data_IF_918251988979
#
_entry.id   IF_918251988979
#
_cell.length_a   1.000
_cell.length_b   1.000
_cell.length_c   1.000
_cell.angle_alpha   90.00
_cell.angle_beta   90.00
_cell.angle_gamma   90.00
#
_symmetry.space_group_name_H-M   'P 1'
#
loop_
_entity.id
_entity.type
_entity.pdbx_description
1 polymer ?
#
# COMPACT_ATOMS: atom_id res chain seq x y z
N UNK A 1 22.69 26.10 -6.05
CA UNK A 1 21.20 25.43 -6.17
C UNK A 1 21.38 24.03 -5.58
N UNK A 2 21.50 23.53 -4.52
CA UNK A 2 21.63 22.23 -4.01
C UNK A 2 21.61 20.77 -4.73
N UNK A 3 22.43 20.27 -5.28
CA UNK A 3 22.76 19.19 -6.35
C UNK A 3 21.88 17.91 -6.17
N UNK A 4 21.60 17.94 -4.83
CA UNK A 4 20.80 16.90 -4.65
C UNK A 4 19.09 16.68 -4.69
N UNK A 5 18.49 17.71 -4.97
CA UNK A 5 16.94 17.50 -5.48
C UNK A 5 16.62 16.54 -6.05
N UNK A 6 15.23 15.81 -5.49
CA UNK A 6 14.78 14.96 -5.77
C UNK A 6 13.65 14.93 -6.32
N UNK A 7 13.18 14.63 -7.53
CA UNK A 7 11.30 15.08 -7.95
C UNK A 7 11.03 13.43 -7.91
N UNK A 8 9.46 13.71 -7.61
CA UNK A 8 8.76 12.25 -7.11
C UNK A 8 7.59 12.23 -7.91
N UNK A 9 6.95 11.67 -9.16
CA UNK A 9 6.24 11.27 -9.64
C UNK A 9 4.89 10.67 -8.83
N UNK A 10 3.94 10.64 -8.89
CA UNK A 10 2.72 9.86 -8.43
C UNK A 10 1.79 9.55 -9.29
N UNK A 11 1.50 8.16 -9.99
CA UNK A 11 0.11 8.17 -10.25
C UNK A 11 -0.61 7.10 -9.60
N UNK A 12 -2.05 7.43 -9.14
CA UNK A 12 -3.03 6.83 -8.86
C UNK A 12 -3.90 6.17 -9.52
N UNK A 13 -4.27 4.93 -9.71
CA UNK A 13 -4.96 4.23 -10.39
C UNK A 13 -5.81 3.51 -9.78
N UNK A 14 -6.91 2.80 -9.77
CA UNK A 14 -8.13 2.27 -9.25
C UNK A 14 -7.63 1.00 -7.93
N UNK A 15 -6.70 0.55 -8.72
CA UNK A 15 -6.62 -0.50 -8.10
C UNK A 15 -4.22 -0.78 -8.06
N UNK A 16 -4.06 0.35 -7.94
CA UNK A 16 -2.73 0.45 -7.89
C UNK A 16 -2.29 2.01 -7.68
N UNK A 17 -1.18 1.60 -6.68
CA UNK A 17 -0.41 3.36 -7.10
C UNK A 17 1.01 2.95 -7.56
N UNK A 18 1.20 3.99 -8.78
CA UNK A 18 2.66 4.05 -9.28
C UNK A 18 3.67 4.99 -8.49
N UNK A 19 4.75 5.27 -8.32
CA UNK A 19 5.60 6.04 -7.61
C UNK A 19 6.96 6.13 -8.76
N UNK A 20 7.47 7.18 -9.14
CA UNK A 20 8.84 6.84 -9.57
C UNK A 20 9.58 8.22 -9.29
N UNK A 21 11.02 8.21 -8.96
CA UNK A 21 11.78 9.63 -8.39
C UNK A 21 12.63 9.90 -9.31
N UNK A 22 13.01 11.13 -9.64
CA UNK A 22 14.14 10.91 -10.35
C UNK A 22 15.05 12.01 -9.76
N UNK A 23 16.32 12.10 -10.11
CA UNK A 23 17.25 13.08 -9.79
C UNK A 23 17.17 14.58 -10.72
N UNK A 24 17.51 15.49 -10.28
CA UNK A 24 17.27 16.70 -10.77
C UNK A 24 18.32 16.82 -12.57
N UNK A 25 18.85 15.88 -12.83
CA UNK A 25 18.99 15.89 -14.60
C UNK A 25 17.76 14.87 -15.31
N UNK A 26 16.83 14.23 -14.32
CA UNK A 26 15.71 13.76 -14.85
C UNK A 26 16.18 12.51 -14.84
N UNK A 27 17.24 11.55 -14.58
CA UNK A 27 17.21 10.11 -14.34
C UNK A 27 16.30 9.33 -13.43
N UNK A 28 16.00 8.63 -13.68
CA UNK A 28 15.32 7.26 -12.82
C UNK A 28 15.83 6.72 -12.12
N UNK A 29 15.57 7.02 -10.83
CA UNK A 29 16.48 6.69 -9.54
C UNK A 29 15.52 5.56 -9.12
N UNK A 30 14.68 5.29 -8.74
CA UNK A 30 13.82 4.40 -7.99
C UNK A 30 12.44 4.79 -8.43
N UNK A 31 11.99 3.26 -9.03
CA UNK A 31 10.18 3.04 -9.38
C UNK A 31 9.64 1.68 -8.14
N UNK A 32 8.13 2.04 -7.58
CA UNK A 32 7.33 1.22 -7.24
C UNK A 32 6.05 1.18 -7.67
N UNK A 33 5.57 -0.09 -7.39
CA UNK A 33 4.16 -0.03 -8.08
C UNK A 33 3.50 -0.76 -6.81
N UNK A 34 2.89 -0.03 -6.06
CA UNK A 34 1.69 -0.67 -4.67
C UNK A 34 0.40 -1.05 -5.04
N UNK A 35 -0.03 -2.43 -5.17
CA UNK A 35 -1.54 -2.88 -5.09
C UNK A 35 -2.90 -1.91 -3.54
N UNK A 36 -3.40 -1.30 -4.41
CA UNK A 36 -4.71 -0.56 -3.55
C UNK A 36 -5.78 -1.89 -3.32
N UNK A 37 -5.80 -2.65 -3.83
CA UNK A 37 -6.82 -4.03 -3.64
C UNK A 37 -5.67 -5.10 -2.70
N UNK A 38 -5.90 -5.29 -1.94
CA UNK A 38 -5.15 -6.20 -0.93
C UNK A 38 -6.01 -6.82 -0.14
N UNK A 39 -6.60 -8.25 -0.64
CA UNK A 39 -7.43 -9.33 0.18
C UNK A 39 -6.80 -9.90 1.60
N UNK A 40 -5.24 -9.39 1.34
CA UNK A 40 -4.39 -10.30 2.53
C UNK A 40 -3.00 -9.73 2.91
N UNK A 41 -3.95 -8.72 4.31
CA UNK A 41 -2.32 -8.51 5.32
C UNK A 41 -2.99 -8.65 6.14
N UNK A 42 -3.96 -8.76 7.08
CA UNK A 42 -4.51 -8.91 8.06
C UNK A 42 -5.38 -10.06 7.97
N UNK A 43 -4.46 -11.25 8.12
CA UNK A 43 -5.29 -12.52 8.10
C UNK A 43 -4.99 -12.85 10.21
N UNK A 44 -5.95 -11.53 10.73
CA UNK A 44 -6.59 -11.95 12.11
C UNK A 44 -8.07 -11.70 11.74
N UNK A 45 -9.06 -12.41 11.04
CA UNK A 45 -9.92 -12.51 11.78
C UNK A 45 -9.84 -12.78 13.45
N UNK A 46 -9.67 -11.62 13.93
CA UNK A 46 -10.00 -12.36 15.34
C UNK A 46 -11.08 -13.49 15.19
N UNK A 47 -11.05 -14.85 15.12
CA UNK A 47 -12.06 -15.52 15.52
C UNK A 47 -12.46 -15.20 16.84
N UNK A 48 -13.70 -15.20 16.84
CA UNK A 48 -14.64 -14.58 18.08
C UNK A 48 -14.75 -16.64 18.10
N UNK A 49 -14.12 -16.89 19.50
CA UNK A 49 -14.01 -18.34 19.70
C UNK A 49 -15.67 -18.78 19.89
N UNK A 50 -15.71 -19.70 18.43
CA UNK A 50 -16.94 -20.56 18.25
C UNK A 50 -17.34 -21.08 19.16
N UNK A 51 -17.99 -20.71 20.66
CA UNK A 51 -19.00 -21.62 21.17
C UNK A 51 -19.68 -22.61 20.20
N UNK A 52 -19.88 -23.54 21.12
CA UNK A 52 -20.41 -25.09 19.95
C UNK A 52 -21.36 -25.11 19.65
N UNK A 53 -22.26 -23.66 19.36
CA UNK A 53 -23.83 -23.58 18.68
C UNK A 53 -23.81 -21.95 17.64
N UNK A 54 -22.18 -21.54 17.56
CA UNK A 54 -22.02 -20.53 16.52
C UNK A 54 -22.71 -19.26 16.25
N UNK A 55 -23.16 -18.79 17.25
CA UNK A 55 -23.35 -17.36 17.67
C UNK A 55 -22.44 -16.13 17.50
N UNK A 56 -22.05 -15.14 16.84
CA UNK A 56 -21.56 -14.43 17.18
C UNK A 56 -21.69 -13.22 18.24
N UNK A 57 -21.72 -13.04 19.33
CA UNK A 57 -22.05 -12.34 20.72
C UNK A 57 -21.35 -10.50 20.12
N UNK A 58 -21.63 -9.97 19.27
CA UNK A 58 -22.05 -8.24 19.77
C UNK A 58 -21.74 -7.76 20.76
N UNK A 59 -20.80 -7.00 21.32
CA UNK A 59 -20.69 -6.26 22.47
C UNK A 59 -21.39 -4.83 21.57
#
# INVERSE_FOLDING_TARGET
MNSSSKYIAMDVHTATISVAVRDAAGKLIMESVMETKTSTILATQNVGEANSTGALLAW
#
